data_IF_607460190531
#
_entry.id   IF_607460190531
#
_cell.length_a   1.000
_cell.length_b   1.000
_cell.length_c   1.000
_cell.angle_alpha   90.00
_cell.angle_beta   90.00
_cell.angle_gamma   90.00
#
_symmetry.space_group_name_H-M   'P 1'
#
loop_
_entity.id
_entity.type
_entity.pdbx_description
1 polymer ?
#
# COMPACT_ATOMS: atom_id res chain seq x y z
N UNK A 1 -44.05 31.01 4.65
CA UNK A 1 -42.86 30.68 3.89
C UNK A 1 -41.87 31.40 5.02
N UNK A 2 -40.96 30.57 5.67
CA UNK A 2 -39.68 31.15 6.17
C UNK A 2 -38.96 31.66 5.34
N UNK A 3 -38.85 33.29 5.48
CA UNK A 3 -38.12 33.90 4.72
C UNK A 3 -36.28 33.51 4.89
N UNK A 4 -35.93 32.66 4.41
CA UNK A 4 -34.33 32.33 4.52
C UNK A 4 -33.77 33.04 4.08
N UNK A 5 -32.61 34.14 4.67
CA UNK A 5 -32.07 35.02 3.91
C UNK A 5 -30.82 34.44 3.25
N UNK A 6 -30.79 34.40 2.40
CA UNK A 6 -29.32 34.29 1.29
C UNK A 6 -28.34 35.06 1.09
N UNK A 7 -27.34 34.84 1.52
CA UNK A 7 -25.74 35.80 1.27
C UNK A 7 -24.69 35.05 1.00
N UNK A 8 -23.83 35.68 0.89
CA UNK A 8 -22.30 34.97 0.89
C UNK A 8 -21.69 35.01 2.33
N UNK A 9 -20.59 33.81 2.40
CA UNK A 9 -20.17 33.71 3.79
C UNK A 9 -18.56 33.49 3.24
N UNK A 10 -17.95 33.83 4.03
CA UNK A 10 -16.27 33.65 3.61
C UNK A 10 -16.07 32.18 4.67
N UNK A 11 -17.03 31.69 5.23
CA UNK A 11 -16.92 30.16 5.48
C UNK A 11 -16.23 29.48 4.75
N UNK A 12 -14.92 28.63 4.76
CA UNK A 12 -14.20 27.40 4.03
C UNK A 12 -15.20 26.44 4.57
N UNK A 13 -15.62 25.89 3.04
CA UNK A 13 -15.96 24.62 3.19
C UNK A 13 -14.93 23.73 2.46
N UNK A 14 -15.32 22.29 2.53
CA UNK A 14 -14.68 21.48 1.43
C UNK A 14 -15.68 20.80 0.98
N UNK A 15 -16.18 19.44 0.36
CA UNK A 15 -16.52 18.29 -0.06
C UNK A 15 -16.08 17.03 0.45
N UNK A 16 -14.77 17.33 1.14
CA UNK A 16 -14.16 16.30 2.03
C UNK A 16 -14.28 16.33 3.27
N UNK A 17 -15.84 16.84 3.91
CA UNK A 17 -15.65 17.14 5.61
C UNK A 17 -15.42 15.72 6.32
N UNK A 18 -15.86 14.32 5.69
CA UNK A 18 -15.67 13.15 6.47
C UNK A 18 -14.32 12.65 6.15
N UNK A 19 -13.38 13.24 5.70
CA UNK A 19 -11.79 13.00 5.97
C UNK A 19 -11.34 13.39 7.56
N UNK A 20 -12.24 13.80 8.49
CA UNK A 20 -11.95 14.20 9.58
C UNK A 20 -11.95 12.77 10.32
N UNK A 21 -12.73 12.21 9.97
CA UNK A 21 -12.53 10.39 10.39
C UNK A 21 -11.27 9.96 10.04
N UNK A 22 -10.92 9.93 8.76
CA UNK A 22 -9.55 9.75 8.58
C UNK A 22 -8.15 10.14 9.26
N UNK A 23 -8.47 11.30 9.58
CA UNK A 23 -7.62 11.81 10.68
C UNK A 23 -7.25 11.67 11.67
N UNK A 24 -8.51 11.00 12.39
CA UNK A 24 -8.69 10.28 13.99
C UNK A 24 -8.05 9.50 13.68
N UNK A 25 -8.75 8.29 12.84
CA UNK A 25 -7.64 6.73 12.39
C UNK A 25 -6.14 7.02 12.85
N UNK A 26 -6.15 8.14 12.07
CA UNK A 26 -3.99 8.47 11.62
C UNK A 26 -4.01 9.01 13.16
N UNK A 27 -4.17 9.46 13.93
CA UNK A 27 -4.12 9.95 15.32
C UNK A 27 -3.53 8.97 16.26
N UNK A 28 -5.10 7.78 16.77
CA UNK A 28 -5.26 6.92 17.38
C UNK A 28 -4.68 5.71 16.63
N UNK A 29 -3.95 5.32 15.40
CA UNK A 29 -2.69 4.49 14.91
C UNK A 29 -1.34 4.88 15.28
N UNK A 30 -1.03 6.56 15.90
CA UNK A 30 0.06 7.01 15.81
C UNK A 30 1.16 6.78 14.83
N UNK A 31 0.59 6.65 13.61
CA UNK A 31 1.48 6.21 12.20
C UNK A 31 2.16 7.47 11.76
N UNK A 32 1.96 8.78 12.06
CA UNK A 32 3.25 9.61 12.00
C UNK A 32 4.32 9.76 12.71
N UNK A 33 4.39 9.20 14.06
CA UNK A 33 5.19 9.05 14.73
C UNK A 33 5.76 7.50 14.32
N UNK A 34 5.70 6.57 13.93
CA UNK A 34 6.15 5.79 13.92
C UNK A 34 7.08 5.72 12.31
N UNK A 35 6.41 6.50 11.27
CA UNK A 35 7.15 7.11 10.20
C UNK A 35 8.13 7.28 9.99
N UNK A 36 8.06 7.87 11.46
CA UNK A 36 9.60 8.70 11.70
C UNK A 36 11.05 7.80 11.85
N UNK A 37 10.00 6.75 11.68
CA UNK A 37 11.29 5.77 12.78
C UNK A 37 12.16 5.06 12.05
N UNK A 38 10.89 5.04 10.39
CA UNK A 38 11.51 4.13 9.61
C UNK A 38 12.71 4.91 8.40
N UNK A 39 13.49 3.82 7.30
CA UNK A 39 14.43 4.90 6.27
C UNK A 39 13.69 5.57 5.56
N UNK A 40 13.17 6.44 5.76
CA UNK A 40 12.17 7.02 4.23
C UNK A 40 13.28 8.03 3.91
N UNK A 41 12.94 8.24 2.60
CA UNK A 41 13.87 9.32 2.28
C UNK A 41 13.62 11.10 2.72
N UNK A 42 14.74 11.49 2.36
CA UNK A 42 15.25 12.64 3.44
C UNK A 42 14.98 13.81 2.91
N UNK A 43 14.08 14.90 3.32
CA UNK A 43 14.86 16.19 1.92
C UNK A 43 15.95 16.58 2.11
N UNK A 44 16.69 17.19 1.12
CA UNK A 44 17.89 17.81 0.98
C UNK A 44 18.24 19.48 1.39
N UNK A 45 16.98 19.67 1.44
CA UNK A 45 16.62 21.21 2.10
C UNK A 45 16.16 21.28 3.20
N UNK A 46 16.14 22.37 4.48
CA UNK A 46 15.42 23.14 5.26
C UNK A 46 14.34 23.40 4.98
N UNK A 47 13.88 23.45 3.65
CA UNK A 47 12.62 24.04 3.11
C UNK A 47 11.71 22.84 2.70
N UNK A 48 12.28 21.59 2.81
CA UNK A 48 12.06 20.38 2.19
C UNK A 48 10.56 19.33 3.28
N UNK A 49 9.64 19.28 3.02
CA UNK A 49 8.61 18.57 3.69
C UNK A 49 9.15 17.15 4.30
N UNK A 50 8.87 17.04 5.61
CA UNK A 50 8.93 16.12 6.15
C UNK A 50 8.77 14.66 5.46
N UNK A 51 9.32 13.69 5.30
CA UNK A 51 8.56 12.25 4.78
C UNK A 51 7.62 11.78 5.18
N UNK A 52 6.86 11.92 6.52
CA UNK A 52 5.70 11.21 6.98
C UNK A 52 4.50 12.47 6.86
N UNK A 53 5.22 13.85 6.17
CA UNK A 53 3.89 14.40 6.16
C UNK A 53 3.67 14.05 4.20
N UNK A 54 4.34 13.97 3.52
CA UNK A 54 4.67 13.60 1.99
C UNK A 54 3.82 12.47 2.18
N UNK A 55 3.52 11.47 2.62
CA UNK A 55 3.13 10.19 2.84
C UNK A 55 1.84 10.23 3.09
N UNK A 56 1.31 10.74 4.27
CA UNK A 56 0.30 11.21 4.83
C UNK A 56 -1.09 12.00 3.95
N UNK A 57 -0.53 13.33 2.99
CA UNK A 57 -1.24 13.65 2.32
C UNK A 57 -1.14 13.44 1.19
N UNK A 58 -0.21 12.29 0.66
CA UNK A 58 -0.70 11.36 -0.76
C UNK A 58 -1.60 10.35 -0.06
N UNK A 59 -1.70 10.00 0.62
CA UNK A 59 -2.93 9.00 1.17
C UNK A 59 -4.57 9.78 1.13
N UNK A 60 -3.85 11.02 1.73
CA UNK A 60 -5.44 12.07 1.88
C UNK A 60 -5.51 12.32 0.30
N UNK A 61 -4.90 12.22 -0.68
CA UNK A 61 -5.28 12.44 -1.85
C UNK A 61 -5.57 11.26 -2.91
N UNK A 62 -5.25 9.45 -2.33
CA UNK A 62 -5.69 8.71 -2.94
C UNK A 62 -7.10 8.79 -2.46
N UNK A 63 -7.43 8.70 -0.76
CA UNK A 63 -9.33 8.77 -0.11
C UNK A 63 -9.78 9.53 -0.34
N UNK A 64 -9.37 10.83 -1.42
CA UNK A 64 -10.28 11.62 -2.23
C UNK A 64 -10.61 11.39 -3.78
N UNK A 65 -9.86 10.76 -3.95
CA UNK A 65 -10.14 10.23 -4.96
C UNK A 65 -9.29 10.31 -6.08
N UNK A 66 -7.57 10.62 -6.23
CA UNK A 66 -6.46 11.24 -7.09
C UNK A 66 -6.12 9.62 -7.64
N UNK A 67 -6.39 9.62 -9.35
CA UNK A 67 -5.81 8.19 -9.68
C UNK A 67 -4.42 9.00 -10.48
N UNK A 68 -3.83 9.84 -10.10
CA UNK A 68 -3.15 10.26 -10.90
C UNK A 68 -2.18 11.40 -9.97
N UNK A 69 -0.74 11.68 -10.06
CA UNK A 69 -0.05 12.62 -9.41
C UNK A 69 -0.23 14.09 -9.46
N UNK A 70 -0.56 14.35 -10.58
CA UNK A 70 -1.17 16.05 -10.63
C UNK A 70 -2.60 16.55 -10.22
N UNK A 71 -3.49 15.46 -9.84
CA UNK A 71 -4.69 15.04 -9.15
C UNK A 71 -4.58 15.82 -7.69
N UNK A 72 -3.13 15.50 -7.24
CA UNK A 72 -2.56 15.73 -5.50
C UNK A 72 -2.50 17.44 -5.92
N UNK A 73 -2.69 18.21 -6.80
CA UNK A 73 -2.34 19.38 -6.86
C UNK A 73 -3.92 20.27 -6.14
N UNK A 74 -5.09 19.48 -6.82
CA UNK A 74 -6.37 20.07 -6.26
C UNK A 74 -6.39 20.53 -4.45
N UNK A 75 -5.85 19.31 -4.20
CA UNK A 75 -6.46 19.25 -2.43
C UNK A 75 -5.20 20.26 -1.95
N UNK A 76 -4.07 21.03 -2.72
CA UNK A 76 -3.59 21.95 -2.08
C UNK A 76 -3.56 23.11 -1.57
N UNK A 77 -5.13 23.46 -2.32
CA UNK A 77 -5.60 24.77 -2.20
C UNK A 77 -6.91 24.50 -1.08
N UNK A 78 -6.97 23.12 -0.64
CA UNK A 78 -8.23 22.87 0.21
C UNK A 78 -7.55 23.50 1.78
N UNK A 79 -7.92 24.45 1.92
CA UNK A 79 -7.58 24.94 3.30
C UNK A 79 -8.42 24.41 4.64
N UNK A 80 -9.61 23.59 4.24
CA UNK A 80 -10.18 22.95 5.37
C UNK A 80 -9.30 21.93 5.49
N UNK A 81 -9.18 21.34 4.79
CA UNK A 81 -8.81 19.55 4.84
C UNK A 81 -6.87 19.88 5.54
N UNK A 82 -6.21 21.07 4.73
CA UNK A 82 -5.43 21.57 5.57
C UNK A 82 -5.29 21.65 7.17
N UNK A 83 -6.41 22.58 7.45
CA UNK A 83 -6.70 22.47 8.69
C UNK A 83 -7.21 21.42 9.56
N UNK A 84 -7.64 20.34 9.10
CA UNK A 84 -8.11 18.95 9.63
C UNK A 84 -7.15 18.42 9.75
N UNK A 85 -5.85 18.04 9.29
CA UNK A 85 -4.89 17.65 9.05
C UNK A 85 -4.02 18.08 9.90
N UNK A 86 -3.80 19.39 10.23
CA UNK A 86 -2.92 20.38 10.81
C UNK A 86 -1.69 20.51 10.02
N UNK A 87 -2.05 21.19 8.72
CA UNK A 87 -0.68 21.50 7.94
C UNK A 87 -0.41 22.69 7.36
N UNK A 88 -0.06 23.72 7.20
CA UNK A 88 0.21 24.56 6.80
C UNK A 88 0.61 25.00 5.05
N UNK A 89 0.81 23.67 4.61
CA UNK A 89 1.19 24.03 2.91
C UNK A 89 1.27 21.90 2.85
N UNK A 90 0.15 21.63 1.65
CA UNK A 90 0.28 20.52 1.07
C UNK A 90 1.79 20.67 0.35
N UNK A 91 2.40 19.53 -0.13
CA UNK A 91 3.04 18.93 -1.35
C UNK A 91 2.30 19.21 -2.52
N UNK A 92 3.15 19.68 -3.80
CA UNK A 92 3.00 19.94 -5.01
C UNK A 92 3.80 18.15 -5.72
N UNK A 93 2.52 18.22 -7.04
CA UNK A 93 2.77 17.06 -7.89
C UNK A 93 3.97 16.68 -7.83
N UNK A 94 5.10 17.88 -8.39
CA UNK A 94 6.55 17.70 -7.93
C UNK A 94 7.14 17.14 -7.16
N UNK A 95 6.88 17.54 -5.46
CA UNK A 95 7.23 16.77 -4.16
C UNK A 95 7.42 15.29 -4.31
N UNK A 96 5.93 14.92 -4.47
CA UNK A 96 5.69 13.45 -4.87
C UNK A 96 6.11 12.62 -5.19
N UNK A 97 6.39 13.23 -6.54
CA UNK A 97 7.26 12.53 -7.93
C UNK A 97 9.23 12.30 -7.56
N UNK A 98 9.39 13.10 -6.74
CA UNK A 98 10.71 13.40 -6.33
C UNK A 98 10.73 12.88 -5.49
N UNK A 99 9.75 12.46 -4.35
CA UNK A 99 9.96 12.08 -3.18
C UNK A 99 9.91 10.57 -3.09
N UNK A 100 8.49 9.73 -4.14
CA UNK A 100 8.72 8.86 -4.36
C UNK A 100 10.01 8.00 -5.14
N UNK A 101 10.24 8.56 -6.33
CA UNK A 101 11.52 8.10 -6.70
C UNK A 101 12.97 7.89 -6.57
N UNK A 102 13.34 8.13 -5.10
CA UNK A 102 13.99 8.09 -4.33
C UNK A 102 14.04 6.83 -3.91
N UNK A 103 12.95 6.17 -3.47
CA UNK A 103 13.19 4.82 -3.21
C UNK A 103 14.10 3.31 -4.19
N UNK A 104 14.17 2.77 -3.56
CA UNK A 104 14.94 1.21 -4.68
C UNK A 104 14.21 0.28 -3.81
N UNK A 105 14.19 -0.90 -4.58
CA UNK A 105 13.82 -1.41 -4.18
C UNK A 105 14.15 -2.57 -2.98
N UNK A 106 15.35 -2.10 -2.84
CA UNK A 106 16.03 -2.51 -1.31
C UNK A 106 15.47 -1.96 -0.35
N UNK A 107 15.34 -0.52 -0.06
CA UNK A 107 14.59 0.27 0.73
C UNK A 107 13.17 -0.14 1.06
N UNK A 108 12.51 -0.72 -0.27
CA UNK A 108 11.23 -0.37 -0.51
C UNK A 108 11.24 -1.73 0.53
N UNK A 109 11.56 -2.90 0.32
CA UNK A 109 11.46 -4.23 1.07
C UNK A 109 12.23 -3.72 2.91
N UNK A 110 12.96 -3.00 3.13
CA UNK A 110 13.75 -2.16 4.32
C UNK A 110 12.32 -1.74 5.33
N UNK A 111 11.44 -1.19 4.21
CA UNK A 111 10.20 -0.50 4.91
C UNK A 111 8.82 -1.20 5.01
N UNK A 112 8.18 -1.30 4.17
CA UNK A 112 7.56 -2.33 3.98
C UNK A 112 6.99 -3.32 5.26
N UNK A 113 7.49 -4.16 4.91
CA UNK A 113 7.58 -5.27 6.34
C UNK A 113 7.38 -4.69 7.19
N UNK A 114 7.98 -3.84 7.64
CA UNK A 114 8.01 -2.84 8.84
C UNK A 114 7.11 -2.50 9.37
N UNK A 115 6.69 -1.49 8.27
CA UNK A 115 4.99 -0.86 8.58
C UNK A 115 3.89 -2.21 8.90
N UNK A 116 4.07 -2.84 8.08
CA UNK A 116 3.11 -3.56 7.88
C UNK A 116 2.45 -4.46 9.15
N UNK A 117 3.91 -4.90 10.21
CA UNK A 117 3.74 -5.07 11.06
C UNK A 117 3.74 -4.92 12.40
N UNK A 118 4.54 -3.26 12.14
CA UNK A 118 4.11 -2.52 12.94
C UNK A 118 1.91 -2.25 13.29
N UNK A 119 1.65 -2.15 11.80
CA UNK A 119 -0.04 -1.72 12.12
C UNK A 119 -0.52 -2.81 12.29
N UNK A 120 -0.31 -4.26 11.32
CA UNK A 120 -1.04 -5.59 12.03
C UNK A 120 -1.04 -6.01 13.71
N UNK A 121 0.16 -5.15 14.04
CA UNK A 121 0.13 -5.53 15.96
C UNK A 121 -0.85 -4.67 16.89
N UNK A 122 -1.46 -3.51 15.89
CA UNK A 122 -2.35 -3.13 16.52
C UNK A 122 -3.91 -3.59 16.40
N UNK A 123 -3.92 -4.39 15.39
CA UNK A 123 -4.93 -5.19 15.46
C UNK A 123 -4.92 -6.58 16.04
N UNK A 124 -6.38 -6.28 16.93
CA UNK A 124 -6.64 -7.92 17.74
C UNK A 124 -7.09 -8.70 17.04
N UNK A 125 -6.64 -9.45 15.88
CA UNK A 125 -6.97 -10.64 15.40
C UNK A 125 -5.73 -11.33 15.13
N UNK A 126 -5.81 -12.53 15.99
CA UNK A 126 -5.15 -13.86 15.89
C UNK A 126 -5.41 -14.97 15.00
N UNK A 127 -5.17 -16.01 15.19
CA UNK A 127 -5.27 -17.37 14.35
C UNK A 127 -5.56 -17.34 12.80
N UNK A 128 -4.74 -15.77 12.02
CA UNK A 128 -4.97 -15.43 10.71
C UNK A 128 -5.56 -16.62 9.72
N UNK A 129 -5.92 -16.45 8.79
CA UNK A 129 -5.88 -17.04 7.33
C UNK A 129 -5.16 -15.87 6.29
N UNK A 130 -4.70 -16.20 5.84
CA UNK A 130 -3.38 -15.86 4.84
C UNK A 130 -3.82 -15.92 3.29
N UNK A 131 -4.01 -15.33 2.28
CA UNK A 131 -4.82 -15.12 1.14
C UNK A 131 -3.43 -14.85 0.12
N UNK A 132 -2.68 -15.86 -0.61
CA UNK A 132 -1.93 -15.25 -1.85
C UNK A 132 -2.71 -15.24 -2.62
N UNK A 133 -2.13 -14.42 -3.07
CA UNK A 133 -2.78 -14.05 -4.92
C UNK A 133 -1.78 -13.46 -5.84
N UNK A 134 -2.50 -13.35 -6.93
CA UNK A 134 -1.33 -12.65 -7.75
C UNK A 134 -2.20 -11.77 -8.74
N UNK A 135 -1.88 -10.98 -9.19
CA UNK A 135 -2.73 -10.20 -10.83
C UNK A 135 -1.49 -9.78 -11.72
N UNK A 136 -1.78 -9.28 -12.82
CA UNK A 136 -1.00 -8.99 -14.00
C UNK A 136 -1.84 -7.35 -14.14
N UNK A 137 -0.76 -6.63 -14.10
CA UNK A 137 -1.35 -4.75 -14.27
C UNK A 137 -0.48 -4.85 -15.70
N UNK A 138 -1.35 -4.10 -16.63
CA UNK A 138 -0.76 -4.07 -17.94
C UNK A 138 -0.36 -2.42 -18.06
N UNK A 139 0.93 -2.47 -18.65
CA UNK A 139 1.96 -1.33 -19.08
C UNK A 139 1.46 -0.39 -20.14
N UNK A 140 1.41 0.56 -20.18
CA UNK A 140 1.30 1.14 -21.42
C UNK A 140 2.17 2.24 -21.15
N UNK A 141 3.87 1.97 -21.99
CA UNK A 141 4.97 2.80 -22.10
C UNK A 141 5.92 1.94 -21.31
N UNK A 142 7.28 2.76 -21.11
CA UNK A 142 8.30 1.99 -20.43
C UNK A 142 8.25 2.36 -18.77
N UNK A 143 7.65 1.78 -18.44
CA UNK A 143 7.46 1.98 -16.55
C UNK A 143 8.99 0.72 -16.29
N UNK A 144 9.49 1.55 -15.17
CA UNK A 144 10.38 0.79 -14.52
C UNK A 144 10.07 -0.30 -13.73
N UNK A 145 10.81 -1.84 -14.24
CA UNK A 145 10.41 -2.76 -13.91
C UNK A 145 9.39 -3.23 -14.58
N UNK A 146 8.49 -3.07 -15.55
CA UNK A 146 7.99 -3.49 -16.17
C UNK A 146 8.80 -4.20 -17.64
N UNK A 147 8.25 -5.87 -17.94
CA UNK A 147 8.66 -6.39 -18.88
C UNK A 147 7.61 -7.25 -19.66
N UNK A 148 7.54 -8.14 -21.02
CA UNK A 148 6.77 -8.42 -21.71
C UNK A 148 6.60 -10.16 -20.98
N UNK A 149 5.57 -10.72 -20.56
CA UNK A 149 5.38 -11.97 -19.85
C UNK A 149 3.64 -12.19 -19.90
N UNK A 150 3.20 -13.28 -19.60
CA UNK A 150 2.00 -13.62 -19.36
C UNK A 150 1.28 -12.51 -18.47
N UNK A 151 0.41 -12.29 -20.06
CA UNK A 151 -0.99 -11.55 -19.72
C UNK A 151 -1.97 -11.92 -20.86
N UNK A 152 -3.20 -12.48 -20.43
CA UNK A 152 -4.31 -12.61 -20.80
C UNK A 152 -5.14 -12.15 -21.61
N UNK A 153 -5.00 -10.77 -20.94
CA UNK A 153 -6.37 -9.40 -21.35
C UNK A 153 -5.29 -9.19 -22.63
N UNK A 154 -3.88 -8.94 -22.68
CA UNK A 154 -3.08 -7.96 -23.87
C UNK A 154 -1.68 -8.21 -23.81
N UNK A 155 -1.80 -9.82 -24.64
CA UNK A 155 -0.50 -10.38 -24.95
C UNK A 155 0.23 -9.71 -25.63
N UNK A 156 1.56 -9.96 -25.47
CA UNK A 156 2.98 -9.22 -25.70
C UNK A 156 3.05 -7.81 -25.62
N UNK A 157 2.43 -7.18 -24.56
CA UNK A 157 2.51 -5.65 -23.67
C UNK A 157 3.31 -5.90 -22.45
N UNK A 158 4.26 -5.14 -22.68
CA UNK A 158 4.91 -4.89 -21.15
C UNK A 158 3.42 -5.24 -19.85
N UNK A 159 4.25 -5.55 -18.92
CA UNK A 159 3.37 -5.88 -17.89
C UNK A 159 4.12 -5.64 -16.30
N UNK A 160 3.50 -5.70 -15.37
CA UNK A 160 4.02 -5.90 -13.73
C UNK A 160 2.75 -7.39 -13.48
N UNK A 161 3.56 -7.72 -12.58
CA UNK A 161 2.82 -9.53 -12.29
C UNK A 161 2.96 -9.60 -10.78
N UNK A 162 2.57 -8.40 -9.92
CA UNK A 162 2.42 -8.25 -8.49
C UNK A 162 1.94 -9.69 -8.06
N UNK A 163 2.57 -9.87 -6.84
CA UNK A 163 2.27 -10.84 -5.66
C UNK A 163 1.34 -9.89 -4.28
N UNK A 164 0.57 -10.27 -3.93
CA UNK A 164 -0.05 -10.20 -2.49
C UNK A 164 -0.57 -11.13 -1.86
N UNK A 165 -0.41 -10.67 -0.38
CA UNK A 165 -0.88 -11.31 0.74
C UNK A 165 -2.18 -10.59 1.40
N UNK A 166 -2.95 -11.21 1.06
CA UNK A 166 -4.06 -10.57 2.27
C UNK A 166 -4.36 -11.33 3.38
N UNK A 167 -5.06 -10.49 4.81
CA UNK A 167 -5.06 -11.08 5.45
C UNK A 167 -7.05 -11.35 6.17
N UNK A 168 -7.21 -12.76 5.71
CA UNK A 168 -8.71 -13.25 5.01
C UNK A 168 -9.69 -12.55 5.93
N UNK A 169 -9.87 -12.68 7.50
CA UNK A 169 -10.68 -12.22 8.31
C UNK A 169 -10.88 -10.18 8.58
N UNK A 170 -9.84 -9.64 7.94
CA UNK A 170 -9.92 -7.93 7.70
C UNK A 170 -9.90 -7.53 6.34
N UNK A 171 -9.73 -8.40 5.22
CA UNK A 171 -9.41 -8.32 3.72
C UNK A 171 -8.47 -7.57 3.89
N UNK A 172 -7.59 -7.03 4.50
CA UNK A 172 -6.30 -5.79 4.66
C UNK A 172 -5.02 -6.41 4.02
N UNK A 173 -4.55 -5.78 3.02
CA UNK A 173 -2.93 -6.31 2.57
C UNK A 173 -2.29 -6.99 3.42
N UNK A 174 -1.54 -7.66 4.01
CA UNK A 174 -0.34 -8.09 4.98
C UNK A 174 0.77 -7.45 3.98
N UNK A 175 1.03 -8.24 3.01
CA UNK A 175 2.38 -7.83 2.15
C UNK A 175 2.18 -7.56 1.03
N UNK A 176 2.62 -7.16 -0.13
CA UNK A 176 2.67 -6.98 -1.48
C UNK A 176 4.54 -6.94 -2.66
N UNK A 177 4.72 -7.33 -3.77
CA UNK A 177 5.64 -7.34 -4.13
C UNK A 177 4.82 -7.11 -5.46
N UNK A 178 5.88 -5.98 -6.09
CA UNK A 178 5.54 -5.48 -7.80
C UNK A 178 6.84 -6.45 -8.47
N UNK A 179 6.51 -6.75 -9.16
CA UNK A 179 7.62 -7.64 -9.83
C UNK A 179 6.91 -7.78 -11.37
N UNK A 180 8.24 -7.97 -12.61
CA UNK A 180 8.33 -7.61 -13.57
C UNK A 180 6.76 -9.03 -14.51
N UNK A 181 6.60 -8.63 -15.63
CA UNK A 181 5.64 -9.46 -16.02
C UNK A 181 6.02 -10.76 -16.52
N UNK A 182 7.06 -10.72 -16.65
CA UNK A 182 8.18 -12.42 -16.79
C UNK A 182 8.47 -13.20 -16.09
N UNK A 183 8.34 -12.55 -14.80
CA UNK A 183 8.33 -13.67 -13.49
C UNK A 183 7.12 -14.25 -13.36
N UNK A 184 7.73 -15.63 -13.35
CA UNK A 184 7.06 -17.22 -13.26
C UNK A 184 7.65 -17.48 -12.37
N UNK A 185 8.37 -17.24 -11.71
CA UNK A 185 9.40 -17.89 -10.51
C UNK A 185 8.97 -18.83 -9.47
N UNK A 186 8.58 -20.00 -9.04
CA UNK A 186 8.41 -20.42 -7.54
C UNK A 186 9.35 -19.95 -6.50
N UNK A 187 10.19 -19.57 -7.12
CA UNK A 187 11.44 -19.16 -5.80
C UNK A 187 11.32 -17.85 -5.39
N UNK A 188 10.14 -17.32 -6.21
CA UNK A 188 10.06 -15.42 -5.91
C UNK A 188 8.88 -15.66 -5.21
N UNK A 189 8.50 -16.52 -5.37
CA UNK A 189 6.88 -17.05 -4.34
C UNK A 189 7.12 -17.47 -3.20
N UNK A 190 8.30 -18.32 -2.67
CA UNK A 190 8.76 -19.12 -1.71
C UNK A 190 9.33 -17.66 -0.60
N UNK A 191 10.10 -17.19 -1.28
CA UNK A 191 10.33 -15.72 -0.96
C UNK A 191 9.83 -15.00 -0.38
N UNK A 192 8.19 -14.64 -1.11
CA UNK A 192 7.75 -13.96 -0.73
C UNK A 192 6.43 -14.03 0.30
N UNK A 193 6.66 -15.55 0.04
CA UNK A 193 5.50 -15.95 1.42
C UNK A 193 6.33 -16.14 2.81
N UNK A 194 7.87 -16.81 3.05
CA UNK A 194 8.90 -16.26 3.37
C UNK A 194 9.08 -14.79 4.25
N UNK A 195 9.15 -14.20 3.65
CA UNK A 195 8.58 -12.56 4.16
C UNK A 195 7.52 -11.69 4.41
N UNK A 196 6.83 -12.36 4.29
CA UNK A 196 5.33 -12.50 4.74
C UNK A 196 5.35 -12.97 6.25
N UNK A 197 5.52 -14.54 6.64
CA UNK A 197 5.33 -14.80 7.49
C UNK A 197 6.26 -14.07 8.69
N UNK A 198 7.63 -14.02 7.99
CA UNK A 198 8.69 -13.81 9.12
C UNK A 198 9.34 -12.41 9.64
N UNK A 199 8.53 -11.91 8.79
CA UNK A 199 8.87 -9.80 9.06
C UNK A 199 7.45 -9.89 8.92
N UNK A 200 6.12 -9.46 7.61
CA UNK A 200 5.34 -8.61 7.82
C UNK A 200 4.10 -8.99 8.90
N UNK A 201 4.00 -10.09 8.97
CA UNK A 201 3.18 -10.93 10.15
C UNK A 201 3.65 -11.73 11.03
N UNK A 202 5.24 -11.11 11.88
CA UNK A 202 5.97 -11.92 12.89
C UNK A 202 4.73 -11.23 14.02
N UNK A 203 5.09 -12.12 14.73
CA UNK A 203 4.00 -12.30 15.91
C UNK A 203 2.77 -12.77 16.03
N UNK A 204 1.76 -12.91 14.88
CA UNK A 204 1.07 -13.03 14.31
C UNK A 204 0.60 -14.91 14.34
N UNK A 205 -0.17 -15.74 14.90
CA UNK A 205 -0.52 -17.13 14.52
C UNK A 205 -1.30 -17.50 13.45
N UNK A 206 -0.38 -17.64 12.49
CA UNK A 206 -0.67 -17.73 10.71
C UNK A 206 -1.11 -19.31 11.30
N UNK A 207 -3.17 -19.47 11.14
CA UNK A 207 -3.92 -20.62 11.29
C UNK A 207 -3.83 -21.30 9.55
N UNK A 208 -4.25 -20.45 8.56
CA UNK A 208 -4.40 -21.10 7.39
C UNK A 208 -3.96 -20.22 6.38
N UNK A 209 -3.19 -21.24 5.38
CA UNK A 209 -3.25 -20.57 3.97
C UNK A 209 -3.68 -20.96 2.95
N UNK A 210 -3.95 -19.69 2.17
CA UNK A 210 -4.59 -19.90 1.16
C UNK A 210 -3.87 -19.36 -0.39
N UNK A 211 -3.90 -20.53 -1.01
CA UNK A 211 -3.73 -19.78 -2.08
C UNK A 211 -4.31 -20.51 -3.64
N UNK A 212 -4.17 -19.69 -5.06
CA UNK A 212 -4.54 -20.38 -6.22
C UNK A 212 -3.53 -20.73 -6.72
N UNK A 213 -4.06 -21.86 -7.89
CA UNK A 213 -3.28 -22.87 -8.64
C UNK A 213 -2.00 -22.50 -8.91
N UNK A 214 -1.46 -21.13 -9.05
CA UNK A 214 -0.73 -20.53 -9.50
C UNK A 214 0.75 -20.72 -7.96
N UNK A 215 -0.07 -20.91 -7.03
CA UNK A 215 0.93 -21.49 -6.53
C UNK A 215 1.18 -22.75 -6.10
N UNK A 216 0.41 -23.73 -6.97
CA UNK A 216 0.81 -25.14 -6.56
C UNK A 216 2.14 -25.19 -7.54
N UNK A 217 2.81 -25.43 -6.69
CA UNK A 217 4.65 -26.35 -7.21
C UNK A 217 4.48 -27.14 -5.61
N UNK A 218 5.27 -28.31 -5.85
CA UNK A 218 5.98 -29.13 -4.79
C UNK A 218 7.04 -28.16 -3.68
N UNK A 219 7.94 -27.13 -4.61
CA UNK A 219 8.62 -26.43 -3.68
C UNK A 219 7.47 -25.73 -2.71
N UNK A 220 6.36 -25.15 -2.64
CA UNK A 220 5.64 -24.21 -1.92
C UNK A 220 5.07 -24.90 -1.07
N UNK A 221 4.55 -26.72 -1.69
CA UNK A 221 3.86 -27.06 -0.31
C UNK A 221 5.07 -27.17 0.45
N UNK A 222 6.37 -28.00 -0.21
CA UNK A 222 7.14 -28.81 0.88
C UNK A 222 7.94 -27.75 1.71
N UNK A 223 7.58 -26.35 0.93
CA UNK A 223 7.99 -25.74 2.50
C UNK A 223 6.68 -25.07 3.61
N UNK A 224 5.41 -24.97 3.04
CA UNK A 224 4.27 -25.20 4.26
C UNK A 224 4.56 -26.25 4.94
N UNK A 225 4.69 -27.39 4.53
CA UNK A 225 4.17 -28.29 5.12
C UNK A 225 5.73 -28.46 6.52
N UNK A 226 7.16 -28.15 5.90
CA UNK A 226 7.88 -27.79 6.60
C UNK A 226 8.29 -26.61 8.12
N UNK A 227 7.38 -25.75 7.72
CA UNK A 227 6.34 -24.86 8.59
C UNK A 227 5.17 -24.99 9.29
N UNK A 228 4.74 -26.45 9.07
CA UNK A 228 3.89 -26.81 9.81
C UNK A 228 2.78 -26.22 9.56
N UNK A 229 2.62 -25.34 8.75
CA UNK A 229 1.34 -24.30 8.32
C UNK A 229 -0.22 -25.40 7.49
N UNK A 230 -1.11 -25.56 8.33
CA UNK A 230 -2.46 -26.05 7.37
C UNK A 230 -2.38 -25.23 6.03
N UNK A 231 -3.10 -25.48 4.95
CA UNK A 231 -2.86 -24.75 3.80
C UNK A 231 -4.02 -25.80 3.00
N UNK A 232 -4.46 -24.75 2.34
CA UNK A 232 -6.01 -25.21 1.11
C UNK A 232 -5.18 -24.56 -0.78
N UNK A 233 -4.69 -25.21 -1.41
CA UNK A 233 -4.16 -24.93 -2.65
C UNK A 233 -5.09 -25.56 -3.91
N UNK A 234 -5.78 -24.81 -4.72
CA UNK A 234 -6.53 -24.56 -5.88
C UNK A 234 -5.50 -25.88 -6.84
N UNK A 235 -5.89 -26.92 -6.95
CA UNK A 235 -5.01 -27.57 -8.44
C UNK A 235 -5.53 -27.71 -9.53
N UNK A 236 -4.80 -26.84 -10.72
CA UNK A 236 -5.21 -27.07 -12.07
C UNK A 236 -5.98 -28.72 -12.43
N UNK A 237 -6.69 -29.03 -13.04
CA UNK A 237 -6.56 -30.21 -13.05
C UNK A 237 -6.92 -30.20 -14.89
#
# INVERSE_FOLDING_TARGET
MVNLPIGYSDKQVTPYGGMSLMKRFIDQTGIRGFLRQLDLPEPGSNRGYKPEHIIESFWLSIWTGASRYIHCDWLRYDKVLQSIFNWDEMPSQSTYSRFFGKFSQKRNTEVFPVLQNWFFDQIGVDNITIDFDSTVITRYGDQQGSAKGYNPNKRGRNSHHPLIAFVGQTRMVANAWLRPGNTADSSSCKAFMKETFDQALAGKKVGLVRADSGFYTEELLSYLEEKQHNYIMAVRM
#
